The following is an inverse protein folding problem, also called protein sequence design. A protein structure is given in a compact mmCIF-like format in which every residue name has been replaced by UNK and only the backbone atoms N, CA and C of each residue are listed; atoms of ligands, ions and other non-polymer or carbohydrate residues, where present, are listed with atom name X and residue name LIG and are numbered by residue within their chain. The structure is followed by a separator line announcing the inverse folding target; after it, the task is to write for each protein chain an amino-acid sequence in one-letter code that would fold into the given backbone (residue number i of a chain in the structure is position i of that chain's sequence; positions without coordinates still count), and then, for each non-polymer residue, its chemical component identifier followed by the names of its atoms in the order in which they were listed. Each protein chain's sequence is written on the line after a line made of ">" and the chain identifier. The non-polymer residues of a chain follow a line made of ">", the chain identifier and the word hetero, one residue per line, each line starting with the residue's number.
data_IF_017460425343
#
_entry.id   IF_017460425343
#
_cell.length_a   1.000
_cell.length_b   1.000
_cell.length_c   1.000
_cell.angle_alpha   90.00
_cell.angle_beta   90.00
_cell.angle_gamma   90.00
#
_symmetry.space_group_name_H-M   'P 1'
#
loop_
_entity.id
_entity.type
_entity.pdbx_description
1 polymer ?
#
# COMPACT_ATOMS: atom_id res chain seq x y z
N UNK A 1 -17.49 -7.04 -1.05
CA UNK A 1 -16.90 -6.34 -1.63
C UNK A 1 -15.42 -6.42 -2.07
N UNK A 2 -15.07 -6.11 -2.95
CA UNK A 2 -13.59 -6.81 -3.07
C UNK A 2 -12.79 -4.87 -3.57
N UNK A 3 -11.72 -4.61 -2.34
CA UNK A 3 -11.13 -3.09 -2.88
C UNK A 3 -9.65 -3.03 -3.32
N UNK A 4 -9.09 -2.84 -4.11
CA UNK A 4 -7.43 -2.66 -4.04
C UNK A 4 -7.00 -0.89 -3.51
N UNK A 5 -6.35 -1.07 -2.71
CA UNK A 5 -6.00 0.18 -2.25
C UNK A 5 -4.24 0.53 -2.96
N UNK A 6 -4.10 1.22 -3.63
CA UNK A 6 -2.78 1.45 -4.39
C UNK A 6 -2.08 2.52 -2.97
N UNK A 7 -1.17 1.93 -2.19
CA UNK A 7 0.26 2.85 -1.89
C UNK A 7 1.18 2.92 -1.93
N UNK A 8 1.76 2.58 -3.01
CA UNK A 8 2.86 2.97 -3.90
C UNK A 8 3.25 2.55 -4.92
N UNK A 9 3.77 3.15 -5.95
CA UNK A 9 4.10 2.75 -7.50
C UNK A 9 4.78 2.22 -7.67
N UNK A 10 5.89 2.25 -6.62
CA UNK A 10 7.24 1.21 -6.73
C UNK A 10 7.96 1.87 -7.71
N UNK A 11 9.22 2.54 -6.72
CA UNK A 11 10.34 3.19 -7.30
C UNK A 11 11.77 2.40 -6.80
N UNK A 12 12.92 2.30 -7.64
CA UNK A 12 14.23 1.58 -6.86
C UNK A 12 14.48 1.94 -6.04
N UNK A 13 14.79 3.81 -6.26
CA UNK A 13 14.75 4.55 -5.23
C UNK A 13 13.85 5.45 -4.84
N UNK A 14 13.19 5.32 -3.44
CA UNK A 14 12.04 6.51 -3.16
C UNK A 14 12.37 7.64 -4.03
N UNK A 15 11.34 8.54 -3.65
CA UNK A 15 10.96 9.63 -4.24
C UNK A 15 10.15 10.70 -3.62
N UNK A 16 9.87 11.80 -3.52
CA UNK A 16 8.75 12.28 -2.39
C UNK A 16 7.56 12.19 -3.31
N UNK A 17 7.35 11.92 -3.95
CA UNK A 17 6.10 11.19 -4.70
C UNK A 17 5.65 10.10 -4.88
N UNK A 18 6.95 9.24 -5.05
CA UNK A 18 6.43 7.76 -5.40
C UNK A 18 7.44 6.86 -4.48
N UNK A 19 7.45 6.37 -3.57
CA UNK A 19 7.62 5.50 -2.58
C UNK A 19 7.65 3.70 -2.97
N UNK A 20 8.37 2.91 -2.41
CA UNK A 20 8.49 1.15 -3.04
C UNK A 20 6.72 1.27 -3.10
N UNK A 21 6.83 -0.16 -3.86
CA UNK A 21 5.73 -0.64 -4.34
C UNK A 21 4.66 -1.30 -2.76
N UNK A 22 3.73 -1.25 -2.86
CA UNK A 22 2.82 -1.43 -1.50
C UNK A 22 1.28 -1.38 -2.12
N UNK A 23 0.54 -2.63 -2.06
CA UNK A 23 -0.67 -2.71 -2.53
C UNK A 23 -1.47 -3.24 -1.26
N UNK A 24 -2.68 -2.75 -0.93
CA UNK A 24 -3.46 -3.36 0.35
C UNK A 24 -4.76 -4.30 -0.60
N UNK A 25 -5.43 -5.62 -0.64
CA UNK A 25 -6.36 -5.92 -1.45
C UNK A 25 -7.51 -6.47 -0.17
N UNK A 26 -8.12 -5.47 0.09
CA UNK A 26 -9.52 -5.82 1.09
C UNK A 26 -10.94 -6.67 0.37
N UNK A 27 -10.93 -7.82 1.44
CA UNK A 27 -11.89 -9.02 0.97
C UNK A 27 -12.71 -8.92 2.04
N UNK A 28 -13.91 -8.58 2.03
CA UNK A 28 -14.77 -8.56 3.49
C UNK A 28 -13.87 -8.08 4.48
N UNK A 29 -13.36 -8.85 5.79
CA UNK A 29 -12.96 -8.24 6.63
C UNK A 29 -11.67 -8.44 6.91
N UNK A 30 -11.00 -9.37 5.60
CA UNK A 30 -10.23 -9.75 5.48
C UNK A 30 -9.26 -8.69 4.92
N UNK A 31 -8.09 -7.99 5.08
CA UNK A 31 -6.75 -7.74 4.16
C UNK A 31 -5.71 -8.25 3.75
N UNK A 32 -5.20 -8.32 2.40
CA UNK A 32 -4.06 -8.87 2.18
C UNK A 32 -2.78 -7.99 1.55
N UNK A 33 -2.14 -8.00 2.07
CA UNK A 33 -0.47 -7.10 1.41
C UNK A 33 0.01 -7.58 0.48
N UNK A 34 0.58 -6.69 -0.77
CA UNK A 34 1.08 -6.99 -2.03
C UNK A 34 2.40 -6.17 -1.96
N UNK A 35 3.50 -6.25 -1.35
CA UNK A 35 4.79 -5.93 -1.54
C UNK A 35 4.54 -4.91 -0.17
N UNK A 36 5.91 -4.58 0.24
CA UNK A 36 6.23 -3.43 1.66
C UNK A 36 7.13 -2.63 1.44
N UNK A 37 6.89 -2.10 1.08
CA UNK A 37 7.87 -0.83 0.31
C UNK A 37 8.19 0.47 1.42
N UNK A 38 9.01 1.27 1.09
CA UNK A 38 9.39 2.22 2.65
C UNK A 38 7.76 2.98 2.48
N UNK A 39 7.77 2.99 3.84
CA UNK A 39 6.96 3.92 3.89
C UNK A 39 5.28 3.64 4.02
N UNK A 40 5.19 1.83 3.51
CA UNK A 40 4.06 1.40 3.35
C UNK A 40 2.93 1.42 4.70
N UNK A 41 3.11 1.43 5.82
CA UNK A 41 2.73 1.16 6.81
C UNK A 41 1.63 2.50 7.09
N UNK A 42 2.53 3.24 7.04
CA UNK A 42 1.77 4.95 7.28
C UNK A 42 0.82 5.06 6.75
N UNK A 43 1.09 4.36 5.34
CA UNK A 43 0.48 4.82 4.07
C UNK A 43 -0.99 3.43 4.68
N UNK A 44 -0.86 2.63 5.09
CA UNK A 44 -1.96 2.00 5.77
C UNK A 44 -3.02 2.47 6.13
N UNK A 45 -2.35 3.19 7.64
CA UNK A 45 -2.80 3.74 8.54
C UNK A 45 -3.77 5.00 7.91
N UNK A 46 -3.32 5.67 7.03
CA UNK A 46 -3.64 6.82 6.33
C UNK A 46 -4.73 6.49 5.29
N UNK A 47 -4.79 5.26 4.52
CA UNK A 47 -5.67 4.80 4.35
C UNK A 47 -7.03 4.02 5.18
N UNK A 48 -6.88 3.86 6.42
CA UNK A 48 -7.78 3.36 7.27
C UNK A 48 -7.65 1.91 7.34
N UNK A 49 -6.57 1.63 7.56
CA UNK A 49 -6.25 -0.38 7.20
C UNK A 49 -5.13 -0.12 8.61
#
# INVERSE_FOLDING_TARGET
>A
MVEVLVLGGGAPTPTEFRFGSAHALRIGDEALMFGCGPVATLKLVKAGL
#
